data_IF_152651835987
#
_entry.id   IF_152651835987
#
_cell.length_a   1.000
_cell.length_b   1.000
_cell.length_c   1.000
_cell.angle_alpha   90.00
_cell.angle_beta   90.00
_cell.angle_gamma   90.00
#
_symmetry.space_group_name_H-M   'P 1'
#
loop_
_entity.id
_entity.type
_entity.pdbx_description
1 polymer ?
#
# COMPACT_ATOMS: atom_id res chain seq x y z
N UNK A 1 13.65 -21.55 -2.80
CA UNK A 1 13.47 -19.98 -2.31
C UNK A 1 12.49 -20.00 -2.38
N UNK A 2 11.64 -19.48 -1.25
CA UNK A 2 10.55 -18.20 -1.24
C UNK A 2 10.76 -16.86 -1.60
N UNK A 3 10.10 -16.57 -2.39
CA UNK A 3 10.49 -15.34 -2.45
C UNK A 3 9.05 -14.19 -1.89
N UNK A 4 9.61 -13.16 -1.54
CA UNK A 4 8.74 -12.51 -0.46
C UNK A 4 7.81 -11.83 -1.01
N UNK A 5 6.47 -11.82 -0.22
CA UNK A 5 5.31 -10.84 -0.57
C UNK A 5 5.30 -9.88 -0.09
N UNK A 6 5.49 -8.79 -1.16
CA UNK A 6 5.78 -6.70 -0.95
C UNK A 6 5.36 -6.27 -1.01
N UNK A 7 4.11 -6.04 -0.40
CA UNK A 7 2.92 -4.63 -0.46
C UNK A 7 3.94 -3.60 -0.54
N UNK A 8 4.33 -2.55 -1.94
CA UNK A 8 5.21 -1.64 -2.09
C UNK A 8 4.34 -0.53 -2.16
N UNK A 9 4.83 0.76 -1.13
CA UNK A 9 4.36 1.86 -1.51
C UNK A 9 5.49 2.58 -1.75
N UNK A 10 5.09 2.76 -3.35
CA UNK A 10 6.60 3.64 -4.52
C UNK A 10 6.37 4.57 -4.34
N UNK A 11 6.47 5.85 -4.02
CA UNK A 11 6.84 7.02 -4.47
C UNK A 11 8.23 7.00 -5.06
N UNK A 12 8.06 7.41 -6.59
CA UNK A 12 9.87 7.27 -7.27
C UNK A 12 9.09 9.14 -7.91
N UNK A 13 9.79 9.77 -7.12
CA UNK A 13 10.34 11.48 -8.04
C UNK A 13 10.53 11.19 -9.50
N UNK A 14 11.12 10.60 -9.74
CA UNK A 14 12.11 10.42 -11.53
C UNK A 14 11.87 9.80 -12.49
N UNK A 15 10.76 8.84 -12.14
CA UNK A 15 10.69 7.41 -13.30
C UNK A 15 9.68 6.45 -12.71
N UNK A 16 8.62 6.57 -14.12
CA UNK A 16 7.82 5.69 -14.19
C UNK A 16 8.53 4.48 -15.19
N UNK A 17 8.62 3.94 -14.36
CA UNK A 17 9.37 2.54 -15.23
C UNK A 17 8.44 1.76 -15.97
N UNK A 18 7.98 2.40 -17.28
CA UNK A 18 6.72 1.67 -18.32
C UNK A 18 6.94 0.09 -18.54
N UNK A 19 8.06 -0.14 -18.40
CA UNK A 19 8.71 -1.81 -18.39
C UNK A 19 7.85 -2.69 -17.39
N UNK A 20 7.83 -2.19 -16.24
CA UNK A 20 6.59 -2.95 -15.36
C UNK A 20 5.52 -2.24 -15.04
N UNK A 21 4.96 -1.69 -15.70
CA UNK A 21 3.31 -1.34 -15.89
C UNK A 21 3.09 -0.41 -14.74
N UNK A 22 4.11 0.54 -14.54
CA UNK A 22 3.93 1.84 -13.54
C UNK A 22 2.34 2.52 -14.12
N UNK A 23 1.11 2.76 -13.39
CA UNK A 23 -0.11 3.73 -13.79
C UNK A 23 0.77 5.29 -13.46
N UNK A 24 1.69 5.46 -12.50
CA UNK A 24 2.18 7.02 -12.89
C UNK A 24 3.33 6.64 -11.72
N UNK A 25 4.25 8.00 -11.15
CA UNK A 25 5.56 8.27 -10.38
C UNK A 25 4.78 8.44 -8.84
N UNK A 26 3.23 8.00 -8.51
CA UNK A 26 2.83 8.57 -7.53
C UNK A 26 1.71 7.35 -6.91
N UNK A 27 1.80 6.06 -6.64
CA UNK A 27 0.84 5.21 -6.74
C UNK A 27 1.07 4.22 -5.27
N UNK A 28 0.55 3.40 -4.86
CA UNK A 28 0.69 2.46 -4.29
C UNK A 28 -0.22 0.85 -5.10
N UNK A 29 0.69 -0.48 -4.77
CA UNK A 29 1.04 -1.51 -5.46
C UNK A 29 0.82 -2.12 -4.51
N UNK A 30 0.35 -3.57 -5.38
CA UNK A 30 0.49 -4.51 -4.12
C UNK A 30 1.21 -5.91 -5.48
N UNK A 31 2.49 -6.26 -4.57
CA UNK A 31 3.14 -7.48 -5.72
C UNK A 31 3.62 -8.57 -5.11
N UNK A 32 3.49 -9.91 -6.11
CA UNK A 32 2.98 -11.06 -5.19
C UNK A 32 4.57 -11.62 -6.20
N UNK A 33 5.82 -11.78 -5.37
CA UNK A 33 6.95 -12.63 -6.33
C UNK A 33 6.91 -12.08 -7.85
N UNK A 34 6.75 -10.60 -7.55
CA UNK A 34 7.40 -9.78 -8.95
C UNK A 34 7.94 -8.03 -8.74
N UNK A 35 8.26 -7.42 -9.50
CA UNK A 35 8.45 -6.28 -9.71
C UNK A 35 6.79 -5.16 -10.28
N UNK A 36 6.33 -6.14 -10.49
CA UNK A 36 5.26 -5.98 -11.22
C UNK A 36 4.14 -5.99 -10.23
N UNK A 37 3.25 -4.91 -9.81
CA UNK A 37 2.26 -4.66 -9.48
C UNK A 37 1.10 -5.30 -9.93
N UNK A 38 0.70 -6.45 -9.01
CA UNK A 38 -0.78 -7.37 -9.27
C UNK A 38 -1.97 -6.26 -9.13
N UNK A 39 -1.73 -5.20 -8.21
CA UNK A 39 -2.88 -4.24 -8.41
C UNK A 39 -2.35 -2.88 -8.12
N UNK A 40 -2.69 -1.94 -8.42
CA UNK A 40 -2.21 -0.42 -8.13
C UNK A 40 -2.78 0.11 -8.61
N UNK A 41 -2.62 1.72 -7.33
CA UNK A 41 -3.82 2.59 -7.57
C UNK A 41 -3.36 3.80 -7.75
N UNK A 42 -3.60 5.15 -7.75
CA UNK A 42 -3.03 6.57 -7.37
C UNK A 42 -3.02 6.62 -5.92
N UNK A 43 -2.07 7.08 -5.78
CA UNK A 43 -1.66 7.76 -3.82
C UNK A 43 -2.84 8.13 -3.80
N UNK A 44 -3.76 7.64 -2.82
CA UNK A 44 -4.75 8.98 -2.42
C UNK A 44 -5.54 7.88 -1.43
N UNK A 45 -6.80 8.44 -0.98
CA UNK A 45 -8.36 8.04 0.27
C UNK A 45 -9.41 8.95 -0.28
N UNK A 46 -10.23 7.89 -0.15
CA UNK A 46 -11.34 8.17 -0.23
C UNK A 46 -12.31 8.66 1.31
N UNK A 47 -12.59 10.15 1.07
CA UNK A 47 -13.67 10.30 1.95
C UNK A 47 -15.12 10.24 1.96
N UNK A 48 -16.22 9.82 2.51
CA UNK A 48 -17.36 9.61 2.48
C UNK A 48 -17.79 11.43 3.34
N UNK A 49 -18.57 11.78 2.36
CA UNK A 49 -19.24 13.05 2.36
C UNK A 49 -20.66 12.79 2.24
N UNK A 50 -21.50 14.24 2.54
CA UNK A 50 -22.84 14.47 2.50
C UNK A 50 -22.90 15.51 1.78
N UNK A 51 -23.80 15.79 0.34
CA UNK A 51 -24.08 16.54 -0.07
C UNK A 51 -25.77 16.12 -0.44
N UNK A 52 -26.27 17.76 -0.24
CA UNK A 52 -27.87 17.51 -0.39
C UNK A 52 -28.42 16.33 0.37
N UNK A 53 -27.93 15.83 1.70
CA UNK A 53 -28.73 14.83 1.82
C UNK A 53 -28.03 12.90 1.30
N UNK A 54 -27.54 13.03 0.34
CA UNK A 54 -27.22 11.86 -0.10
C UNK A 54 -25.44 11.70 0.25
N UNK A 55 -25.07 10.11 0.57
CA UNK A 55 -23.65 9.73 0.68
C UNK A 55 -23.05 9.48 -0.70
N UNK A 56 -21.56 10.84 -0.54
CA UNK A 56 -20.97 10.52 -1.73
C UNK A 56 -19.34 10.13 -1.19
N UNK A 57 -18.81 9.43 -2.13
CA UNK A 57 -16.94 9.10 -2.11
C UNK A 57 -16.50 10.23 -2.54
N UNK A 58 -15.49 11.24 -2.25
CA UNK A 58 -14.51 11.93 -3.05
C UNK A 58 -12.99 11.48 -2.75
N UNK A 59 -12.92 11.05 -3.68
CA UNK A 59 -11.23 10.80 -3.90
C UNK A 59 -10.08 11.87 -3.73
N UNK A 60 -9.20 11.66 -2.55
CA UNK A 60 -8.22 12.63 -2.23
C UNK A 60 -6.80 11.77 -2.71
N UNK A 61 -6.56 12.92 -3.68
CA UNK A 61 -4.88 12.08 -4.19
C UNK A 61 -4.25 12.62 -3.14
N UNK A 62 -3.11 12.22 -2.38
CA UNK A 62 -1.98 12.77 -1.96
C UNK A 62 -0.45 12.56 -2.76
N UNK A 63 0.36 13.42 -3.09
CA UNK A 63 1.89 13.52 -2.90
C UNK A 63 2.73 12.76 -1.95
N UNK A 64 3.14 11.33 -2.07
CA UNK A 64 3.63 10.45 -1.48
C UNK A 64 4.98 11.37 -0.84
N UNK A 65 5.94 12.30 -1.91
CA UNK A 65 6.66 12.67 -1.92
C UNK A 65 6.84 14.40 -1.67
N UNK A 66 5.90 15.08 -0.88
CA UNK A 66 5.22 15.96 -0.23
C UNK A 66 6.30 15.99 1.19
N UNK A 67 6.61 15.57 1.40
CA UNK A 67 7.18 15.40 3.00
C UNK A 67 6.39 15.23 4.26
N UNK A 68 5.09 15.42 3.80
CA UNK A 68 4.03 15.11 4.56
C UNK A 68 3.81 13.40 5.49
N UNK A 69 3.76 13.15 6.64
CA UNK A 69 3.33 11.94 7.21
C UNK A 69 2.03 11.20 6.84
N UNK A 70 2.66 10.32 6.23
CA UNK A 70 1.16 9.00 6.09
C UNK A 70 1.33 7.69 6.74
N UNK A 71 0.12 7.77 7.19
CA UNK A 71 0.21 6.46 7.54
C UNK A 71 -0.68 5.34 6.50
N UNK A 72 -0.09 3.99 6.56
CA UNK A 72 -0.83 2.60 5.54
C UNK A 72 -1.61 1.97 6.43
N UNK A 73 -2.29 1.24 6.26
CA UNK A 73 -3.25 0.03 6.76
C UNK A 73 -3.12 -0.90 5.94
N UNK A 74 -2.55 -2.24 6.32
CA UNK A 74 -2.59 -3.37 5.48
C UNK A 74 -3.09 -4.65 6.27
N UNK A 75 -4.16 -5.25 5.74
CA UNK A 75 -4.53 -6.05 6.62
C UNK A 75 -4.26 -7.35 5.25
N UNK A 76 -4.98 -8.60 5.73
CA UNK A 76 -5.06 -9.59 5.16
C UNK A 76 -6.42 -10.53 5.87
N UNK A 77 -7.52 -10.81 5.37
CA UNK A 77 -8.04 -11.82 5.64
C UNK A 77 -8.95 -12.49 4.93
N UNK A 78 -9.53 -13.88 5.12
CA UNK A 78 -10.12 -14.68 4.20
C UNK A 78 -9.67 -14.33 2.73
N UNK A 79 -8.58 -14.33 2.42
CA UNK A 79 -7.59 -14.09 1.27
C UNK A 79 -7.94 -13.13 0.66
N UNK A 80 -8.48 -11.98 1.38
CA UNK A 80 -8.58 -10.46 1.00
C UNK A 80 -7.38 -9.78 1.21
N UNK A 81 -6.68 -8.94 0.56
CA UNK A 81 -5.89 -7.56 0.97
C UNK A 81 -6.34 -6.88 0.91
N UNK A 82 -6.56 -5.79 1.77
CA UNK A 82 -7.14 -5.01 1.80
C UNK A 82 -6.12 -3.83 1.99
N UNK A 83 -5.35 -2.37 1.48
CA UNK A 83 -4.40 -1.38 1.39
C UNK A 83 -5.50 0.14 1.60
N UNK A 84 -5.23 0.36 2.80
CA UNK A 84 -5.58 1.88 3.34
C UNK A 84 -4.01 2.80 2.97
N UNK A 85 -4.64 4.17 2.83
CA UNK A 85 -3.60 4.97 2.45
C UNK A 85 -4.14 6.26 3.68
N UNK A 86 -3.63 7.39 3.89
CA UNK A 86 -3.97 8.62 4.47
C UNK A 86 -3.16 9.49 5.49
N UNK A 87 -3.28 10.91 5.50
CA UNK A 87 -2.33 11.35 6.22
C UNK A 87 -2.28 11.27 7.56
N UNK A 88 -1.21 11.16 8.12
CA UNK A 88 -1.51 10.22 9.49
C UNK A 88 -1.39 10.74 10.86
N UNK A 89 -2.19 12.17 10.61
CA UNK A 89 -3.41 12.70 11.47
C UNK A 89 -4.67 12.36 11.41
N UNK A 90 -5.19 11.88 10.40
CA UNK A 90 -6.31 11.39 10.46
C UNK A 90 -6.46 9.71 10.52
N UNK A 91 -8.07 9.70 10.93
CA UNK A 91 -8.57 8.37 11.29
C UNK A 91 -8.30 7.46 10.15
N UNK A 92 -7.95 6.59 10.05
CA UNK A 92 -8.30 5.14 8.90
C UNK A 92 -9.68 5.56 7.75
N UNK A 93 -9.42 5.68 6.85
CA UNK A 93 -10.73 5.58 6.11
C UNK A 93 -11.44 4.54 6.10
N UNK A 94 -12.80 4.44 5.71
CA UNK A 94 -13.70 3.23 5.87
C UNK A 94 -13.48 2.63 4.35
N UNK A 95 -13.07 3.12 2.78
CA UNK A 95 -12.96 2.95 2.34
C UNK A 95 -11.57 2.27 2.17
N UNK A 96 -11.00 1.19 1.39
CA UNK A 96 -9.67 0.78 1.04
C UNK A 96 -9.54 1.59 -0.31
N UNK A 97 -7.62 2.11 -0.42
CA UNK A 97 -7.78 2.56 -1.86
C UNK A 97 -7.31 1.65 -2.44
N UNK A 98 -6.81 0.31 -2.29
CA UNK A 98 -7.21 -1.04 -2.45
C UNK A 98 -7.91 -2.34 -2.07
N UNK A 99 -8.50 -3.25 -2.88
CA UNK A 99 -9.11 -3.80 -2.32
C UNK A 99 -8.68 -5.77 -3.26
N UNK A 100 -8.18 -6.98 -3.07
CA UNK A 100 -8.37 -7.91 -3.96
C UNK A 100 -8.11 -8.94 -3.25
N UNK A 101 -8.33 -10.38 -4.13
CA UNK A 101 -8.14 -11.45 -3.65
C UNK A 101 -7.03 -12.40 -3.72
N UNK A 102 -5.92 -12.71 -3.03
CA UNK A 102 -4.58 -13.27 -2.98
C UNK A 102 -4.86 -14.14 -1.98
N UNK A 103 -4.86 -15.46 -2.68
CA UNK A 103 -4.46 -16.42 -1.86
C UNK A 103 -2.98 -16.54 -1.33
N UNK A 104 -2.43 -15.97 -0.17
CA UNK A 104 -1.34 -15.97 0.20
C UNK A 104 -0.81 -17.45 0.70
N UNK A 105 -1.34 -18.92 0.58
CA UNK A 105 -1.18 -19.87 0.95
C UNK A 105 -0.09 -20.80 0.24
N UNK A 106 -0.20 -20.21 -1.12
CA UNK A 106 0.40 -20.40 -2.71
C UNK A 106 1.94 -19.88 -2.11
N UNK A 107 2.21 -18.63 -1.23
CA UNK A 107 3.68 -17.83 -1.83
C UNK A 107 4.01 -17.82 -0.01
N UNK A 108 3.34 -17.61 1.21
CA UNK A 108 3.82 -17.95 2.64
C UNK A 108 4.05 -19.26 3.10
N UNK A 109 5.36 -19.04 3.22
CA UNK A 109 5.87 -20.50 4.12
C UNK A 109 5.57 -20.10 5.44
N UNK A 110 6.05 -21.20 6.22
CA UNK A 110 5.40 -21.61 7.76
C UNK A 110 5.98 -20.62 8.43
N UNK A 111 7.17 -19.92 8.27
CA UNK A 111 8.04 -19.12 8.98
C UNK A 111 8.66 -17.86 7.90
N UNK A 112 8.04 -16.15 8.17
CA UNK A 112 8.11 -15.39 7.24
C UNK A 112 8.57 -14.59 8.17
N UNK A 113 9.46 -13.03 7.72
CA UNK A 113 9.80 -12.29 8.17
C UNK A 113 9.11 -11.02 7.58
N UNK A 114 8.31 -9.84 8.58
CA UNK A 114 7.78 -8.72 7.87
C UNK A 114 8.33 -7.33 8.34
N UNK A 115 8.71 -6.84 7.02
CA UNK A 115 9.34 -5.22 7.69
C UNK A 115 9.43 -4.67 6.40
N UNK A 116 10.04 -3.36 6.19
CA UNK A 116 9.85 -2.30 5.49
C UNK A 116 11.57 -2.51 4.34
N UNK A 117 11.36 -1.98 3.03
CA UNK A 117 12.37 -1.80 2.30
C UNK A 117 12.22 -0.53 1.55
N UNK A 118 13.32 0.30 1.14
CA UNK A 118 13.25 1.62 0.88
C UNK A 118 14.39 1.38 -0.26
N UNK A 119 14.17 2.28 -1.75
CA UNK A 119 15.36 2.47 -2.75
C UNK A 119 15.17 3.28 -3.45
N UNK A 120 16.36 3.67 -3.35
CA UNK A 120 16.95 5.46 -3.97
C UNK A 120 16.80 5.20 -5.24
N UNK A 121 16.26 6.07 -6.23
CA UNK A 121 17.07 5.91 -7.58
C UNK A 121 18.06 7.26 -7.93
N UNK A 122 18.02 7.70 -9.05
CA UNK A 122 19.38 9.22 -8.81
C UNK A 122 19.03 10.21 -8.17
N UNK A 123 17.36 10.02 -7.55
CA UNK A 123 17.13 11.66 -6.82
C UNK A 123 17.69 11.35 -5.15
N UNK A 124 17.81 12.15 -4.31
CA UNK A 124 17.58 12.15 -3.15
C UNK A 124 16.35 11.88 -2.38
N UNK A 125 16.21 11.27 -2.01
CA UNK A 125 14.45 10.48 -1.27
C UNK A 125 15.20 10.27 0.13
N UNK A 126 13.91 10.78 0.67
CA UNK A 126 14.17 10.29 2.86
C UNK A 126 12.67 8.85 2.66
N UNK A 127 13.00 7.48 3.32
CA UNK A 127 12.10 7.00 4.03
C UNK A 127 12.26 6.67 5.47
N UNK A 128 11.94 7.29 6.31
CA UNK A 128 11.45 7.49 7.48
C UNK A 128 10.13 6.85 7.67
N UNK A 129 10.36 5.75 8.97
CA UNK A 129 9.44 5.30 9.49
C UNK A 129 9.58 5.75 10.43
N UNK A 130 8.34 5.63 11.14
CA UNK A 130 8.24 7.07 12.56
C UNK A 130 7.36 6.48 13.46
N UNK A 131 6.68 5.31 13.12
CA UNK A 131 5.83 4.30 14.07
C UNK A 131 5.43 3.02 12.90
N UNK A 132 5.54 1.77 13.90
CA UNK A 132 4.83 1.11 13.52
C UNK A 132 4.46 -0.29 13.68
N UNK A 133 3.40 -1.31 13.85
CA UNK A 133 2.86 -2.04 14.81
C UNK A 133 2.67 -3.34 13.64
N UNK A 134 2.42 -4.55 14.12
CA UNK A 134 2.43 -5.76 13.57
C UNK A 134 2.12 -6.74 14.39
N UNK A 135 0.53 -7.37 14.12
CA UNK A 135 -0.38 -8.66 14.37
C UNK A 135 -0.49 -9.68 13.39
N UNK A 136 -0.27 -10.71 13.92
CA UNK A 136 -0.83 -11.74 13.21
C UNK A 136 -2.04 -12.71 14.36
N UNK A 137 -2.32 -13.23 14.21
CA UNK A 137 -4.04 -14.09 14.65
C UNK A 137 -3.67 -15.36 14.11
N UNK A 138 -2.86 -15.78 13.42
CA UNK A 138 -3.00 -17.32 12.74
C UNK A 138 -2.11 -18.33 13.68
N UNK A 139 -3.09 -19.35 14.02
CA UNK A 139 -2.72 -20.21 15.13
C UNK A 139 -1.37 -20.97 14.33
N UNK A 140 -0.20 -20.93 15.03
CA UNK A 140 0.96 -21.82 14.49
C UNK A 140 0.44 -22.97 15.27
N UNK A 141 0.97 -24.13 14.17
CA UNK A 141 0.11 -25.38 13.98
C UNK A 141 1.10 -25.95 15.12
#
# INVERSE_FOLDING_TARGET
>A
MATPITISLQSSLVFQDKRFGDINDNHVGVNVNSVNSMVSEKAGYWIQTRTGGKKQLLFKEVKLSSGDKYKAWIEYKDSKVSVTLAPAHLKKPKMPLIETHIDLSVVVLETMYTGFSGSMGRGVERHDIWSWSFENTAKSN
#
